data_IF_955173708582
#
_entry.id   IF_955173708582
#
_cell.length_a   1.000
_cell.length_b   1.000
_cell.length_c   1.000
_cell.angle_alpha   90.00
_cell.angle_beta   90.00
_cell.angle_gamma   90.00
#
_symmetry.space_group_name_H-M   'P 1'
#
loop_
_entity.id
_entity.type
_entity.pdbx_description
1 polymer ?
#
# COMPACT_ATOMS: atom_id res chain seq x y z
N UNK A 1 26.63 1.44 -0.52
CA UNK A 1 27.44 0.58 -1.21
C UNK A 1 26.19 -0.80 -1.18
N UNK A 2 26.82 -1.05 0.52
CA UNK A 2 25.92 -2.72 0.24
C UNK A 2 24.18 -2.73 0.07
N UNK A 3 23.71 -1.46 0.67
CA UNK A 3 21.97 -1.39 0.82
C UNK A 3 21.93 -0.82 -0.97
N UNK A 4 22.53 -0.37 -1.74
CA UNK A 4 22.57 0.21 -3.20
C UNK A 4 22.23 -1.05 -4.13
N UNK A 5 23.44 -2.04 -3.76
CA UNK A 5 23.37 -3.07 -4.95
C UNK A 5 22.17 -3.79 -4.29
N UNK A 6 21.72 -3.92 -3.65
CA UNK A 6 20.70 -4.72 -2.63
C UNK A 6 19.38 -4.19 -3.22
N UNK A 7 19.14 -2.96 -3.39
CA UNK A 7 18.12 -2.20 -3.93
C UNK A 7 17.88 -2.53 -5.75
N UNK A 8 19.10 -2.23 -5.99
CA UNK A 8 19.07 -2.59 -7.45
C UNK A 8 18.83 -3.95 -8.01
N UNK A 9 19.12 -5.05 -7.21
CA UNK A 9 18.43 -6.56 -7.63
C UNK A 9 17.26 -6.44 -7.58
N UNK A 10 16.82 -6.10 -5.89
CA UNK A 10 14.87 -5.84 -5.80
C UNK A 10 14.10 -5.12 -7.66
N UNK A 11 14.86 -4.34 -7.98
CA UNK A 11 14.10 -3.49 -8.67
C UNK A 11 14.20 -4.26 -10.24
N UNK A 12 15.24 -5.34 -10.16
CA UNK A 12 15.29 -5.90 -11.64
C UNK A 12 14.26 -6.96 -11.20
N UNK A 13 14.75 -7.66 -9.96
CA UNK A 13 13.76 -8.98 -9.77
C UNK A 13 12.19 -7.90 -9.93
N UNK A 14 12.07 -6.86 -9.62
CA UNK A 14 10.65 -6.73 -10.31
C UNK A 14 10.36 -6.76 -11.29
N UNK A 15 10.73 -5.84 -12.18
CA UNK A 15 10.58 -5.88 -13.58
C UNK A 15 11.00 -7.39 -13.87
N UNK A 16 11.31 -8.23 -14.04
CA UNK A 16 10.64 -9.85 -14.43
C UNK A 16 9.81 -10.37 -13.53
N UNK A 17 9.48 -10.59 -12.54
CA UNK A 17 8.01 -10.78 -11.66
C UNK A 17 7.14 -9.86 -12.69
N UNK A 18 7.01 -8.24 -12.81
CA UNK A 18 5.96 -7.81 -13.59
C UNK A 18 5.67 -8.29 -14.78
N UNK A 19 7.12 -8.62 -15.74
CA UNK A 19 6.89 -9.32 -17.30
C UNK A 19 6.29 -10.79 -17.23
N UNK A 20 7.39 -11.75 -16.30
CA UNK A 20 7.31 -12.49 -16.83
C UNK A 20 5.92 -13.63 -15.53
N UNK A 21 6.16 -13.02 -14.40
CA UNK A 21 5.78 -13.93 -13.38
C UNK A 21 6.54 -14.28 -12.41
N UNK A 22 6.33 -14.86 -11.29
CA UNK A 22 7.43 -15.29 -10.07
C UNK A 22 7.52 -16.47 -10.42
N UNK A 23 6.72 -17.76 -10.55
CA UNK A 23 6.89 -18.95 -10.96
C UNK A 23 7.88 -18.96 -12.52
N UNK A 24 8.08 -18.31 -13.72
CA UNK A 24 8.94 -18.46 -15.15
C UNK A 24 10.09 -17.43 -14.92
N UNK A 25 10.08 -16.94 -13.13
CA UNK A 25 11.41 -15.72 -13.27
C UNK A 25 12.60 -17.04 -11.84
N UNK A 26 14.05 -17.07 -13.11
CA UNK A 26 14.79 -17.87 -11.78
C UNK A 26 15.67 -16.80 -11.51
N UNK A 27 16.30 -17.71 -10.35
CA UNK A 27 17.63 -16.78 -9.90
C UNK A 27 18.84 -16.66 -10.90
N UNK A 28 19.25 -17.32 -11.58
CA UNK A 28 20.25 -17.16 -12.70
C UNK A 28 19.91 -16.04 -13.66
N UNK A 29 18.32 -16.13 -13.90
CA UNK A 29 18.01 -14.47 -14.94
C UNK A 29 18.12 -13.38 -13.85
N UNK A 30 17.57 -13.26 -12.86
CA UNK A 30 18.00 -11.81 -11.69
C UNK A 30 19.10 -11.66 -11.79
N UNK A 31 20.06 -12.75 -11.57
CA UNK A 31 21.65 -12.40 -11.64
C UNK A 31 21.91 -12.04 -12.20
N UNK A 32 21.67 -12.73 -13.53
CA UNK A 32 22.13 -12.23 -15.30
C UNK A 32 22.17 -10.75 -15.94
N UNK A 33 20.57 -10.29 -15.11
CA UNK A 33 19.78 -8.66 -15.28
C UNK A 33 21.12 -7.84 -14.11
N UNK A 34 21.10 -8.50 -13.51
CA UNK A 34 21.73 -7.73 -12.10
C UNK A 34 23.44 -7.47 -12.48
N UNK A 35 23.90 -8.54 -13.84
CA UNK A 35 25.01 -8.46 -13.90
C UNK A 35 26.24 -8.73 -12.68
N UNK A 36 25.62 -9.59 -11.99
CA UNK A 36 26.23 -10.75 -10.80
C UNK A 36 26.68 -11.93 -10.98
N UNK A 37 27.08 -12.57 -10.58
CA UNK A 37 27.30 -14.19 -10.68
C UNK A 37 26.26 -14.44 -9.57
N UNK A 38 25.43 -15.80 -9.97
CA UNK A 38 24.70 -16.55 -8.96
C UNK A 38 24.97 -16.76 -7.90
N UNK A 39 26.69 -17.11 -7.60
CA UNK A 39 27.39 -16.94 -5.75
C UNK A 39 26.93 -15.48 -5.47
N UNK A 40 27.13 -14.23 -5.89
CA UNK A 40 27.05 -13.41 -5.50
C UNK A 40 25.54 -12.98 -5.36
N UNK A 41 24.59 -13.61 -5.95
CA UNK A 41 22.90 -13.10 -5.48
C UNK A 41 22.50 -14.12 -4.53
N UNK A 42 23.15 -15.17 -3.95
CA UNK A 42 22.93 -16.11 -3.34
C UNK A 42 23.68 -15.89 -1.67
N UNK A 43 24.40 -14.94 -2.12
CA UNK A 43 25.40 -14.00 -0.93
C UNK A 43 24.10 -12.39 -0.20
N UNK A 44 23.69 -12.24 -1.47
CA UNK A 44 22.78 -11.23 -1.06
C UNK A 44 21.24 -11.64 -0.39
N UNK A 45 20.67 -12.95 -1.08
CA UNK A 45 19.46 -13.40 -0.84
C UNK A 45 19.68 -15.10 -0.73
N UNK A 46 18.96 -15.62 0.20
CA UNK A 46 19.09 -16.92 0.22
C UNK A 46 18.50 -17.78 -1.19
N UNK A 47 17.38 -17.26 -0.76
CA UNK A 47 16.82 -18.07 -2.29
C UNK A 47 15.48 -16.83 -3.04
N UNK A 48 14.92 -17.15 -4.02
CA UNK A 48 14.27 -16.10 -4.89
C UNK A 48 12.80 -15.85 -3.75
N UNK A 49 12.14 -16.54 -3.17
CA UNK A 49 11.12 -16.18 -2.41
C UNK A 49 11.75 -15.46 -1.45
N UNK A 50 12.28 -15.17 -0.77
CA UNK A 50 13.30 -13.96 -0.18
C UNK A 50 13.28 -12.59 -1.02
N UNK A 51 13.97 -12.45 -2.02
CA UNK A 51 13.91 -11.71 -3.13
C UNK A 51 12.64 -11.05 -2.81
N UNK A 52 11.53 -12.10 -3.60
CA UNK A 52 9.98 -11.69 -2.76
C UNK A 52 9.24 -11.25 -2.03
N UNK A 53 9.90 -11.32 -0.69
CA UNK A 53 9.19 -11.01 0.31
C UNK A 53 10.30 -9.68 0.59
N UNK A 54 11.22 -9.22 0.35
CA UNK A 54 12.45 -7.94 0.63
C UNK A 54 11.40 -6.95 -0.21
N UNK A 55 11.25 -7.68 -1.53
CA UNK A 55 10.62 -6.34 -2.21
C UNK A 55 9.61 -5.99 -2.07
N UNK A 56 8.55 -6.52 -1.46
CA UNK A 56 7.05 -6.59 -1.69
C UNK A 56 7.23 -5.74 -0.09
N UNK A 57 7.90 -5.94 0.80
CA UNK A 57 8.39 -4.86 1.67
C UNK A 57 9.04 -3.43 1.27
N UNK A 58 10.04 -3.86 0.73
CA UNK A 58 11.02 -2.69 -0.13
C UNK A 58 9.38 -1.49 -0.66
N UNK A 59 8.74 -2.11 -1.76
CA UNK A 59 7.99 -1.46 -2.14
C UNK A 59 6.89 -0.50 -1.33
N UNK A 60 6.33 -1.49 -0.52
CA UNK A 60 5.45 -1.10 0.46
C UNK A 60 5.67 0.32 1.05
N UNK A 61 6.91 0.03 1.93
CA UNK A 61 7.66 0.89 2.96
C UNK A 61 7.74 2.15 2.55
N UNK A 62 8.50 2.33 1.00
CA UNK A 62 8.69 3.18 -0.30
C UNK A 62 7.33 4.18 -0.32
N UNK A 63 6.46 3.56 -1.08
CA UNK A 63 4.81 4.04 -1.03
C UNK A 63 4.63 4.92 0.41
N UNK A 64 4.49 4.01 1.45
CA UNK A 64 4.20 4.30 2.69
C UNK A 64 5.28 5.81 2.98
N UNK A 65 6.26 5.79 3.15
CA UNK A 65 7.23 6.85 3.16
C UNK A 65 6.67 8.18 2.75
N UNK A 66 6.49 7.68 1.07
CA UNK A 66 6.75 8.82 0.04
C UNK A 66 5.06 9.87 0.12
N UNK A 67 4.20 8.98 1.09
CA UNK A 67 2.50 9.57 1.26
C UNK A 67 2.99 9.91 2.53
N UNK A 68 4.12 9.50 3.70
CA UNK A 68 3.54 10.10 5.00
C UNK A 68 4.59 11.82 5.08
N UNK A 69 5.83 11.70 3.80
CA UNK A 69 6.31 12.76 3.79
C UNK A 69 5.43 14.11 3.26
N UNK A 70 4.30 13.67 2.61
CA UNK A 70 3.77 14.75 1.76
C UNK A 70 2.27 15.03 3.11
N UNK A 71 1.78 14.28 3.57
CA UNK A 71 0.59 14.07 4.30
C UNK A 71 0.72 15.13 6.11
N UNK A 72 2.50 14.55 6.26
CA UNK A 72 2.88 15.09 7.54
C UNK A 72 3.08 17.17 7.24
N UNK A 73 3.27 17.81 5.89
CA UNK A 73 3.01 19.36 6.00
C UNK A 73 1.63 19.90 6.19
N UNK A 74 0.85 18.64 6.04
CA UNK A 74 -0.73 18.99 6.57
C UNK A 74 -1.02 19.37 7.61
N UNK A 75 -1.83 20.84 8.29
CA UNK A 75 -1.59 21.19 9.32
C UNK A 75 -3.59 20.49 9.71
N UNK A 76 -3.87 20.73 8.27
CA UNK A 76 -5.76 20.73 8.66
C UNK A 76 -5.79 19.45 8.45
N UNK A 77 -6.81 18.34 9.38
CA UNK A 77 -7.07 17.68 9.49
C UNK A 77 -7.42 16.76 8.75
N UNK A 78 -8.85 17.24 7.74
CA UNK A 78 -10.18 17.02 6.92
C UNK A 78 -8.88 17.65 5.47
N UNK A 79 -8.20 18.12 5.31
CA UNK A 79 -7.00 17.96 3.94
C UNK A 79 -6.12 17.30 4.05
N UNK A 80 -5.35 16.42 5.57
CA UNK A 80 -4.72 15.67 5.33
C UNK A 80 -5.29 14.33 5.10
N UNK A 81 -6.56 13.83 5.92
CA UNK A 81 -7.72 12.83 5.72
C UNK A 81 -7.81 12.98 4.03
N UNK A 82 -8.29 13.71 3.54
CA UNK A 82 -8.44 14.10 1.92
C UNK A 82 -7.08 13.41 1.06
N UNK A 83 -5.68 14.20 1.21
CA UNK A 83 -5.04 13.68 0.63
C UNK A 83 -4.21 12.42 1.02
N UNK A 84 -4.41 11.97 1.92
CA UNK A 84 -4.06 10.31 2.33
C UNK A 84 -4.55 9.49 1.59
N UNK A 85 -6.17 9.72 1.15
CA UNK A 85 -6.74 8.98 0.37
C UNK A 85 -6.37 8.66 -0.78
N UNK A 86 -6.08 10.28 -1.25
CA UNK A 86 -5.79 10.08 -3.11
C UNK A 86 -4.47 9.61 -3.28
N UNK A 87 -3.44 9.78 -2.52
CA UNK A 87 -2.46 9.63 -2.32
C UNK A 87 -1.96 8.14 -2.23
N UNK A 88 -2.85 7.76 -1.30
CA UNK A 88 -2.23 6.17 -1.22
C UNK A 88 -3.63 5.17 -2.36
N UNK A 89 -4.52 5.84 -2.61
CA UNK A 89 -5.05 5.45 -4.25
C UNK A 89 -4.11 5.32 -5.25
N UNK A 90 -4.31 6.32 -5.40
CA UNK A 90 -2.82 6.74 -6.39
C UNK A 90 -1.50 6.06 -6.64
N UNK A 91 -0.94 5.67 -5.81
CA UNK A 91 0.44 4.97 -5.23
C UNK A 91 -0.40 3.54 -5.63
N UNK A 92 -1.39 3.09 -5.00
CA UNK A 92 -1.45 1.48 -5.29
C UNK A 92 -1.88 1.66 -6.63
N UNK A 93 -2.93 2.01 -7.43
CA UNK A 93 -3.08 2.34 -8.74
C UNK A 93 -1.98 2.45 -9.72
N UNK A 94 -0.61 2.42 -9.39
CA UNK A 94 0.61 2.87 -10.28
C UNK A 94 1.58 1.82 -9.75
N UNK A 95 1.25 0.83 -8.49
CA UNK A 95 1.71 -0.71 -8.58
C UNK A 95 1.28 -1.46 -8.47
N UNK A 96 1.09 -2.13 -9.57
CA UNK A 96 0.59 -3.41 -10.04
C UNK A 96 1.02 -4.66 -8.98
N UNK A 97 2.31 -4.70 -8.56
CA UNK A 97 3.55 -5.82 -7.70
C UNK A 97 2.18 -5.51 -6.47
N UNK A 98 2.09 -4.68 -5.41
CA UNK A 98 1.64 -4.36 -4.41
C UNK A 98 0.05 -4.69 -4.55
N UNK A 99 -0.33 -3.98 -5.46
CA UNK A 99 -2.01 -4.32 -5.55
C UNK A 99 -2.15 -6.29 -5.47
N UNK A 100 -1.26 -6.71 -6.95
CA UNK A 100 -1.23 -8.47 -6.82
C UNK A 100 -1.41 -9.27 -5.70
N UNK A 101 -0.18 -8.86 -4.90
CA UNK A 101 0.08 -9.52 -3.64
C UNK A 101 -1.08 -9.17 -2.55
N UNK A 102 -1.15 -7.65 -2.46
CA UNK A 102 -2.89 -7.54 -1.36
C UNK A 102 -4.01 -8.17 -1.82
N UNK A 103 -3.78 -8.31 -3.23
CA UNK A 103 -4.92 -8.93 -3.92
C UNK A 103 -5.46 -10.71 -3.92
N UNK A 104 -4.53 -11.31 -3.25
CA UNK A 104 -4.11 -12.67 -3.99
C UNK A 104 -5.41 -13.73 -3.21
N UNK A 105 -6.47 -13.31 -3.54
CA UNK A 105 -7.64 -14.44 -3.65
C UNK A 105 -7.87 -15.92 -3.98
N UNK A 106 -6.01 -16.04 -4.94
CA UNK A 106 -5.62 -17.21 -4.81
C UNK A 106 -5.05 -18.22 -3.93
N UNK A 107 -4.52 -17.31 -2.62
CA UNK A 107 -3.48 -17.55 -1.65
C UNK A 107 -2.28 -18.27 -2.59
N UNK A 108 -1.83 -17.57 -3.41
CA UNK A 108 -0.45 -17.85 -4.14
C UNK A 108 0.58 -17.34 -3.50
N UNK A 109 0.91 -16.42 -3.03
CA UNK A 109 1.60 -15.43 -2.11
C UNK A 109 1.65 -15.85 -1.06
N UNK A 110 0.69 -16.45 -0.05
CA UNK A 110 0.33 -16.52 1.45
C UNK A 110 1.68 -17.69 1.64
N UNK A 111 2.01 -18.93 1.36
CA UNK A 111 3.30 -18.98 1.86
C UNK A 111 4.61 -18.52 1.45
N UNK A 112 4.77 -17.75 0.75
CA UNK A 112 5.91 -17.14 0.67
C UNK A 112 6.11 -15.54 1.37
N UNK A 113 5.16 -14.94 1.49
CA UNK A 113 4.60 -13.71 2.33
C UNK A 113 4.33 -13.69 3.78
N UNK A 114 3.89 -15.05 4.03
CA UNK A 114 3.01 -14.89 5.44
C UNK A 114 2.11 -13.83 5.62
N UNK A 115 2.64 -13.03 6.92
CA UNK A 115 1.73 -12.13 7.27
C UNK A 115 2.42 -10.49 7.12
N UNK A 116 3.28 -11.21 5.55
CA UNK A 116 3.82 -9.20 5.80
C UNK A 116 3.03 -8.13 4.76
N UNK A 117 1.27 -9.19 3.85
CA UNK A 117 0.31 -8.46 3.84
C UNK A 117 -0.57 -7.51 4.74
N UNK A 118 -0.39 -8.69 5.58
CA UNK A 118 -1.09 -8.04 6.87
C UNK A 118 -0.41 -6.54 7.84
N UNK A 119 0.64 -6.56 7.90
CA UNK A 119 1.40 -5.59 8.53
C UNK A 119 1.39 -4.74 7.29
N UNK A 120 1.66 -4.47 6.57
CA UNK A 120 1.40 -3.47 5.46
C UNK A 120 -0.16 -2.34 5.59
N UNK A 121 -1.52 -3.55 5.35
CA UNK A 121 -2.57 -3.32 6.11
C UNK A 121 -2.79 -2.46 6.84
N UNK A 122 -1.98 -3.07 8.24
CA UNK A 122 -2.35 -2.44 9.73
C UNK A 122 -1.41 -1.20 9.78
N UNK A 123 -0.82 -1.04 9.39
CA UNK A 123 0.04 -0.03 8.93
C UNK A 123 -0.64 1.21 8.07
N UNK A 124 -1.50 1.00 7.14
CA UNK A 124 -2.49 1.51 6.58
C UNK A 124 -3.53 2.22 7.62
N UNK A 125 -4.54 1.20 8.06
CA UNK A 125 -5.09 1.54 8.64
C UNK A 125 -4.32 2.26 10.00
N UNK A 126 -3.71 2.25 10.93
CA UNK A 126 -3.13 3.19 11.65
C UNK A 126 -2.53 3.97 10.81
N UNK A 127 -2.57 4.97 10.01
CA UNK A 127 -2.45 6.22 9.47
C UNK A 127 -4.20 6.83 9.73
N UNK A 128 -5.09 6.25 9.03
CA UNK A 128 -6.40 6.33 9.41
C UNK A 128 -6.63 7.26 10.51
N UNK A 129 -6.38 5.92 11.67
CA UNK A 129 -6.84 6.17 12.88
C UNK A 129 -5.84 7.46 13.57
N UNK A 130 -4.83 7.51 13.03
CA UNK A 130 -4.29 8.92 13.52
C UNK A 130 -4.66 10.34 13.38
N UNK A 131 -4.72 10.13 11.95
CA UNK A 131 -5.41 11.53 11.27
C UNK A 131 -7.04 12.13 11.87
N UNK A 132 -7.58 10.63 12.46
CA UNK A 132 -8.95 11.11 12.60
C UNK A 132 -8.92 11.00 14.45
N UNK A 133 -7.63 10.72 15.60
CA UNK A 133 -7.37 11.36 16.36
C UNK A 133 -7.07 12.95 16.32
N UNK A 134 -5.82 13.13 15.28
CA UNK A 134 -5.83 14.33 15.28
C UNK A 134 -6.84 15.52 15.02
N UNK A 135 -7.60 14.74 14.19
CA UNK A 135 -9.10 15.24 13.96
C UNK A 135 -10.27 15.81 14.87
N UNK A 136 -10.03 14.68 15.74
CA UNK A 136 -11.36 14.68 17.29
C UNK A 136 -10.72 15.75 17.92
N UNK A 137 -9.10 15.64 18.40
CA UNK A 137 -8.41 16.23 18.98
C UNK A 137 -8.24 17.77 19.10
N UNK A 138 -8.38 18.37 17.85
CA UNK A 138 -9.10 19.56 17.28
C UNK A 138 -9.98 19.90 17.22
N UNK A 139 -11.08 19.10 17.49
CA UNK A 139 -12.36 19.96 17.02
C UNK A 139 -12.96 19.86 15.69
N UNK A 140 -12.23 19.40 15.05
CA UNK A 140 -12.46 19.48 13.51
C UNK A 140 -13.89 18.02 13.20
N UNK A 141 -13.42 17.17 13.77
CA UNK A 141 -14.19 15.47 13.99
C UNK A 141 -14.70 15.58 14.73
N UNK A 142 -16.39 14.93 14.33
CA UNK A 142 -16.90 14.85 15.90
C UNK A 142 -16.33 13.51 16.65
N UNK A 143 -16.85 14.00 18.27
CA UNK A 143 -16.46 12.74 18.65
C UNK A 143 -16.75 11.41 18.16
N UNK A 144 -15.50 9.98 18.42
CA UNK A 144 -16.18 9.10 17.94
C UNK A 144 -15.01 8.08 18.28
N UNK A 145 -14.94 6.69 18.37
CA UNK A 145 -14.31 5.65 18.53
C UNK A 145 -13.12 5.70 17.36
N UNK A 146 -11.99 6.42 17.28
CA UNK A 146 -11.21 6.39 16.14
C UNK A 146 -10.79 5.13 15.70
N UNK A 147 -10.21 3.90 16.38
CA UNK A 147 -9.80 2.71 16.13
C UNK A 147 -11.12 1.89 15.17
N UNK A 148 -12.72 1.79 15.93
CA UNK A 148 -13.40 1.56 14.97
C UNK A 148 -14.04 2.35 13.55
N UNK A 149 -13.59 3.59 13.92
CA UNK A 149 -14.07 4.55 12.59
C UNK A 149 -13.18 4.15 11.24
N UNK A 150 -11.78 4.21 12.22
CA UNK A 150 -10.55 4.54 11.30
C UNK A 150 -10.07 2.73 10.27
N UNK A 151 -10.86 1.41 11.41
CA UNK A 151 -10.81 0.46 11.12
C UNK A 151 -12.39 0.13 9.64
N UNK A 152 -13.11 0.66 9.57
CA UNK A 152 -14.18 0.87 8.81
C UNK A 152 -13.73 1.50 7.40
N UNK A 153 -13.01 2.56 7.61
CA UNK A 153 -12.87 3.77 6.28
C UNK A 153 -11.74 2.58 5.42
N UNK A 154 -10.78 2.00 6.54
CA UNK A 154 -9.46 1.01 5.94
C UNK A 154 -10.67 0.47 5.15
N UNK A 155 -11.55 -0.58 5.54
CA UNK A 155 -12.21 -1.72 4.88
C UNK A 155 -12.69 -0.93 3.93
N UNK A 156 -13.29 -0.22 4.13
CA UNK A 156 -14.06 0.39 2.57
C UNK A 156 -13.14 0.75 1.63
N UNK A 157 -12.13 1.26 1.88
CA UNK A 157 -10.72 1.94 1.11
C UNK A 157 -10.51 0.44 0.15
N UNK A 158 -9.79 -0.69 1.18
CA UNK A 158 -9.92 -1.62 1.09
C UNK A 158 -10.64 -2.10 -0.46
N UNK A 159 -12.31 -1.88 -0.62
CA UNK A 159 -13.09 -2.46 -1.31
C UNK A 159 -12.81 -1.69 -2.61
N UNK A 160 -11.98 -0.29 -2.64
CA UNK A 160 -12.43 0.63 -3.38
C UNK A 160 -10.99 0.35 -4.30
N UNK A 161 -10.23 -0.02 -3.89
CA UNK A 161 -8.68 -0.31 -4.19
C UNK A 161 -8.60 -1.98 -5.35
N UNK A 162 -9.29 -2.78 -4.75
CA UNK A 162 -9.29 -4.30 -4.49
C UNK A 162 -10.23 -4.83 -5.61
N UNK A 163 -11.82 -3.74 -5.92
CA UNK A 163 -12.87 -4.15 -6.51
C UNK A 163 -12.38 -3.97 -8.24
N UNK A 164 -10.88 -3.66 -8.28
CA UNK A 164 -10.93 -2.84 -9.59
C UNK A 164 -10.66 -3.97 -10.77
N UNK A 165 -10.76 -5.52 -10.29
CA UNK A 165 -10.35 -6.88 -11.32
C UNK A 165 -11.33 -7.35 -11.84
N UNK A 166 -12.90 -6.87 -10.83
CA UNK A 166 -13.84 -7.39 -11.36
C UNK A 166 -14.44 -7.24 -12.42
N UNK A 167 -15.08 -7.50 -13.49
CA UNK A 167 -15.84 -7.43 -14.88
C UNK A 167 -16.97 -6.38 -14.31
N UNK A 168 -18.00 -6.50 -13.38
CA UNK A 168 -18.84 -6.47 -13.05
C UNK A 168 -18.41 -4.71 -12.32
N UNK A 169 -17.73 -4.09 -12.03
CA UNK A 169 -17.19 -2.43 -11.20
C UNK A 169 -17.38 -1.90 -11.52
N UNK A 170 -18.81 -0.89 -12.02
CA UNK A 170 -19.15 -0.19 -12.81
C UNK A 170 -18.68 1.20 -12.78
N UNK A 171 -17.44 1.16 -11.62
CA UNK A 171 -16.76 2.55 -11.40
C UNK A 171 -15.60 3.15 -12.00
N UNK A 172 -15.29 4.50 -12.49
CA UNK A 172 -14.77 4.82 -13.60
C UNK A 172 -14.12 5.80 -12.00
N UNK A 173 -13.08 6.77 -13.25
CA UNK A 173 -12.46 7.91 -12.26
C UNK A 173 -13.04 8.70 -11.02
N UNK A 174 -14.25 8.84 -11.17
CA UNK A 174 -14.80 9.62 -10.12
C UNK A 174 -14.89 8.87 -8.49
N UNK A 175 -15.21 7.95 -8.72
CA UNK A 175 -14.94 7.16 -7.61
C UNK A 175 -13.94 7.36 -5.92
N UNK A 176 -12.85 7.64 -6.29
CA UNK A 176 -12.35 8.51 -5.66
C UNK A 176 -12.38 9.63 -4.51
N UNK A 177 -13.09 10.42 -5.43
CA UNK A 177 -13.52 11.70 -4.97
C UNK A 177 -15.02 11.43 -4.18
N UNK A 178 -15.89 10.56 -4.88
CA UNK A 178 -17.49 10.54 -4.17
C UNK A 178 -17.09 9.70 -2.64
N UNK A 179 -15.71 9.04 -2.78
CA UNK A 179 -15.26 7.74 -1.37
C UNK A 179 -15.05 8.92 -0.65
N UNK A 180 -13.89 9.82 -1.35
CA UNK A 180 -13.44 10.99 0.09
C UNK A 180 -14.75 11.84 0.15
N UNK A 181 -15.76 12.25 -0.37
CA UNK A 181 -16.55 12.99 0.05
C UNK A 181 -17.60 12.05 1.29
N UNK A 182 -17.95 11.01 0.77
CA UNK A 182 -18.77 10.13 1.73
C UNK A 182 -17.65 9.85 2.90
N UNK A 183 -16.37 9.78 3.38
CA UNK A 183 -15.62 9.48 3.86
C UNK A 183 -15.56 11.30 5.05
N UNK A 184 -15.56 12.00 4.15
CA UNK A 184 -15.37 13.17 5.10
C UNK A 184 -17.14 13.36 5.83
N UNK A 185 -17.54 14.02 4.59
CA UNK A 185 -18.92 13.84 5.41
C UNK A 185 -20.17 13.30 6.67
N UNK A 186 -19.10 12.11 6.84
CA UNK A 186 -19.27 11.11 8.23
C UNK A 186 -18.40 11.51 9.34
N UNK A 187 -17.67 11.70 8.81
CA UNK A 187 -16.37 12.42 10.02
C UNK A 187 -16.46 13.68 10.64
N UNK A 188 -17.14 14.53 10.08
CA UNK A 188 -16.83 16.31 10.02
C UNK A 188 -18.03 16.40 10.66
N UNK A 189 -17.47 17.55 11.86
CA UNK A 189 -18.65 17.92 12.62
C UNK A 189 -19.61 19.11 11.53
N UNK A 190 -21.07 18.60 12.00
CA UNK A 190 -21.83 19.15 10.62
C UNK A 190 -22.31 20.51 11.87
N UNK A 191 -22.25 22.00 11.41
CA UNK A 191 -23.80 22.82 12.54
C UNK A 191 -25.21 22.24 12.01
N UNK A 192 -25.50 21.89 13.07
CA UNK A 192 -26.74 21.23 13.71
C UNK A 192 -27.36 20.18 13.72
N UNK A 193 -26.34 19.29 13.98
CA UNK A 193 -26.71 18.42 14.98
C UNK A 193 -26.10 18.57 16.60
N UNK A 194 -27.07 19.07 17.29
CA UNK A 194 -26.78 19.31 18.71
C UNK A 194 -28.07 18.48 19.44
#
# INVERSE_FOLDING_TARGET
MESEKRTQILNLAKKRFERFGFNKTTVDEIAKDSSISKRTLYQEFENKEKILEELFMFEALSVRKAILNQINKIIEPTEKLQTYIRLAKKYLDQNLFIVSVLHDESGFFGPFLKDKPHIIETGIEEIFVSILKEGVGKGVFRKMDEKVIGHYIFLLFKGLTYGRNSPDHPFGLNQTNEFVHFIINGVIIKQGWA
#
